data_IF_306981981171
#
_entry.id   IF_306981981171
#
_cell.length_a   1.000
_cell.length_b   1.000
_cell.length_c   1.000
_cell.angle_alpha   90.00
_cell.angle_beta   90.00
_cell.angle_gamma   90.00
#
_symmetry.space_group_name_H-M   'P 1'
#
loop_
_entity.id
_entity.type
_entity.pdbx_description
1 polymer ?
#
# COMPACT_ATOMS: atom_id res chain seq x y z
N UNK A 1 8.02 -16.36 -1.91
CA UNK A 1 8.71 -14.70 -1.81
C UNK A 1 7.58 -13.97 -1.34
N UNK A 2 8.13 -12.56 -0.63
CA UNK A 2 6.66 -11.55 0.07
C UNK A 2 6.05 -10.91 -1.39
N UNK A 3 4.92 -10.81 -0.92
CA UNK A 3 4.73 -10.01 -2.13
C UNK A 3 4.96 -8.70 -2.49
N UNK A 4 5.31 -8.11 -3.41
CA UNK A 4 5.94 -7.07 -4.10
C UNK A 4 5.40 -5.94 -3.85
N UNK A 5 3.86 -5.70 -4.08
CA UNK A 5 3.07 -4.78 -3.41
C UNK A 5 1.92 -4.74 -2.18
N UNK A 6 2.78 -3.84 -1.58
CA UNK A 6 2.20 -3.76 0.19
C UNK A 6 1.35 -2.50 0.65
N UNK A 7 0.56 -2.49 1.83
CA UNK A 7 0.28 -1.84 2.55
C UNK A 7 0.64 -1.48 3.51
N UNK A 8 0.55 0.24 3.75
CA UNK A 8 1.51 0.96 4.78
C UNK A 8 0.44 2.09 5.57
N UNK A 9 0.39 1.83 6.39
CA UNK A 9 -0.56 3.05 6.90
C UNK A 9 0.53 4.15 6.76
N UNK A 10 -0.14 5.65 6.83
CA UNK A 10 1.07 6.76 6.82
C UNK A 10 -0.04 7.62 7.57
N UNK A 11 0.76 7.75 8.68
CA UNK A 11 0.29 9.06 9.63
C UNK A 11 0.85 10.73 9.48
N UNK A 12 -0.16 11.64 8.95
CA UNK A 12 0.73 12.68 8.88
C UNK A 12 1.48 13.74 9.95
N UNK A 13 0.31 13.10 11.25
CA UNK A 13 0.52 13.85 12.58
C UNK A 13 0.65 12.67 13.38
N UNK A 14 2.01 13.26 14.23
CA UNK A 14 2.35 12.33 15.30
C UNK A 14 2.01 11.90 16.36
N UNK A 15 1.16 13.58 16.63
CA UNK A 15 0.38 13.07 17.82
C UNK A 15 -1.37 12.67 17.85
N UNK A 16 -1.81 12.88 16.33
CA UNK A 16 -2.88 12.04 16.10
C UNK A 16 -2.88 10.79 15.99
N UNK A 17 -3.95 9.72 17.55
CA UNK A 17 -3.79 8.41 17.13
C UNK A 17 -4.64 8.37 15.77
N UNK A 18 -5.24 8.49 14.91
CA UNK A 18 -5.69 8.11 13.09
C UNK A 18 -4.80 7.96 12.48
N UNK A 19 -4.38 7.45 11.57
CA UNK A 19 -4.26 6.94 10.10
C UNK A 19 -5.10 7.88 9.42
N UNK A 20 -4.29 8.59 8.58
CA UNK A 20 -5.06 9.65 8.13
C UNK A 20 -4.69 9.02 6.25
N UNK A 21 -4.31 7.96 6.17
CA UNK A 21 -3.96 7.04 4.56
C UNK A 21 -3.33 6.10 4.66
N UNK A 22 -3.57 5.09 3.73
CA UNK A 22 -2.59 4.46 3.37
C UNK A 22 -1.96 4.07 1.76
N UNK A 23 -0.82 3.81 2.34
CA UNK A 23 -0.43 3.65 0.66
C UNK A 23 0.06 2.11 0.18
N UNK A 24 -0.02 2.24 -0.63
CA UNK A 24 0.11 0.81 -1.49
C UNK A 24 1.70 1.15 -1.96
N UNK A 25 2.63 0.54 -1.67
CA UNK A 25 3.99 0.84 -2.42
C UNK A 25 4.65 -0.44 -2.87
N UNK A 26 5.62 -0.45 -3.36
CA UNK A 26 6.65 -1.53 -4.47
C UNK A 26 7.69 -1.88 -3.59
N UNK A 27 8.00 -2.94 -2.75
CA UNK A 27 8.34 -3.20 -2.08
C UNK A 27 10.33 -3.56 -2.91
N UNK A 28 9.98 -3.93 -4.18
CA UNK A 28 10.78 -4.13 -5.05
C UNK A 28 11.30 -3.02 -5.88
N UNK A 29 11.17 -1.45 -5.21
CA UNK A 29 11.37 -0.34 -5.75
C UNK A 29 11.53 0.54 -5.33
N UNK A 30 12.63 0.03 -3.79
CA UNK A 30 13.20 1.11 -2.61
C UNK A 30 11.76 1.55 -1.76
N UNK A 31 10.46 1.08 -2.41
CA UNK A 31 8.83 1.31 -1.49
C UNK A 31 8.39 2.74 -1.84
N UNK A 32 8.35 2.52 -3.62
CA UNK A 32 8.07 3.31 -3.98
C UNK A 32 6.09 3.72 -4.23
N UNK A 33 5.98 4.60 -3.55
CA UNK A 33 4.37 4.45 -3.51
C UNK A 33 3.48 4.78 -5.00
N UNK A 34 3.09 4.01 -5.25
CA UNK A 34 2.27 3.37 -5.83
C UNK A 34 0.66 4.67 -6.29
N UNK A 35 0.25 4.57 -5.26
CA UNK A 35 -1.15 5.38 -4.87
C UNK A 35 -1.46 5.28 -3.22
N UNK A 36 -1.94 6.24 -2.95
CA UNK A 36 -2.44 6.31 -1.39
C UNK A 36 -4.41 6.21 -1.74
N UNK A 37 -4.85 6.18 -0.54
CA UNK A 37 -6.13 6.08 0.17
C UNK A 37 -6.28 6.24 1.52
N UNK A 38 -7.57 7.20 1.35
CA UNK A 38 -7.81 7.07 2.90
C UNK A 38 -8.97 6.02 3.65
N UNK A 39 -9.40 4.86 2.59
CA UNK A 39 -10.08 3.33 2.81
C UNK A 39 -8.77 2.68 2.98
N UNK A 40 -8.50 1.37 3.83
CA UNK A 40 -7.89 0.43 4.26
C UNK A 40 -8.35 -0.77 3.07
N UNK A 41 -9.41 -1.02 3.02
CA UNK A 41 -9.60 -2.07 1.95
C UNK A 41 -9.95 -1.86 0.77
N UNK A 42 -9.62 -0.81 0.38
CA UNK A 42 -9.46 -0.27 -1.34
C UNK A 42 -7.87 -1.09 -1.63
N UNK A 43 -6.96 0.47 -0.41
CA UNK A 43 -5.69 -0.24 -0.44
C UNK A 43 -5.02 -1.44 -0.49
N UNK A 44 -5.79 -2.37 0.14
CA UNK A 44 -5.68 -3.55 0.23
C UNK A 44 -6.04 -4.58 -0.88
N UNK A 45 -7.13 -4.01 -1.06
CA UNK A 45 -7.70 -4.98 -2.68
C UNK A 45 -6.97 -4.52 -3.82
N UNK A 46 -6.50 -3.31 -3.84
CA UNK A 46 -5.35 -2.79 -4.93
C UNK A 46 -4.06 -3.25 -5.05
N UNK A 47 -3.27 -3.65 -4.05
CA UNK A 47 -2.65 -4.06 -3.50
C UNK A 47 -2.50 -6.00 -3.88
N UNK A 48 -3.75 -6.29 -3.81
CA UNK A 48 -3.67 -7.97 -4.09
C UNK A 48 -3.81 -7.77 -6.00
N UNK A 49 -4.75 -7.13 -6.13
CA UNK A 49 -4.69 -7.02 -7.50
C UNK A 49 -3.27 -7.10 -8.40
N UNK A 50 -2.76 -5.73 -7.91
CA UNK A 50 -1.74 -5.50 -8.61
C UNK A 50 -0.28 -6.75 -8.18
N UNK A 51 -0.53 -7.69 -6.81
CA UNK A 51 0.27 -8.69 -6.77
C UNK A 51 0.23 -9.84 -7.93
N UNK A 52 -1.77 -10.11 -8.44
CA UNK A 52 -1.87 -10.75 -9.28
C UNK A 52 -1.45 -10.77 -10.41
N UNK A 53 -1.61 -9.23 -10.83
CA UNK A 53 -1.00 -9.05 -12.52
C UNK A 53 0.06 -8.97 -12.51
N UNK A 54 1.20 -9.22 -11.47
CA UNK A 54 2.74 -8.91 -11.82
C UNK A 54 2.67 -10.64 -11.57
N UNK A 55 1.81 -11.41 -11.27
CA UNK A 55 2.77 -12.97 -11.17
C UNK A 55 1.96 -13.75 -12.39
N UNK A 56 0.84 -12.79 -13.02
CA UNK A 56 0.76 -13.20 -14.44
C UNK A 56 2.02 -12.83 -15.68
N UNK A 57 2.38 -11.59 -15.37
CA UNK A 57 3.63 -11.38 -16.17
C UNK A 57 5.09 -11.80 -16.37
#
# INVERSE_FOLDING_TARGET
>A
MPARFQVRSVLTDPDSTKVDYWQVVDTHLNDDVIASYHDCEAAEREAEKLNRDSEAD
#
